data_IF_482591554264
#
_entry.id   IF_482591554264
#
_cell.length_a   1.000
_cell.length_b   1.000
_cell.length_c   1.000
_cell.angle_alpha   90.00
_cell.angle_beta   90.00
_cell.angle_gamma   90.00
#
_symmetry.space_group_name_H-M   'P 1'
#
loop_
_entity.id
_entity.type
_entity.pdbx_description
1 polymer ?
#
# COMPACT_ATOMS: atom_id res chain seq x y z
N UNK A 1 -18.13 27.24 39.37
CA UNK A 1 -17.10 27.17 38.72
C UNK A 1 -16.87 25.89 37.81
N UNK A 2 -17.59 24.68 38.34
CA UNK A 2 -17.35 23.75 37.84
C UNK A 2 -18.13 23.11 36.70
N UNK A 3 -19.41 24.23 36.51
CA UNK A 3 -20.40 24.12 35.13
C UNK A 3 -19.36 24.54 33.61
N UNK A 4 -19.11 25.98 33.93
CA UNK A 4 -18.37 26.61 32.98
C UNK A 4 -16.87 25.40 32.83
N UNK A 5 -16.32 25.03 33.78
CA UNK A 5 -15.24 23.76 32.93
C UNK A 5 -15.53 22.52 32.41
N UNK A 6 -16.77 22.22 32.56
CA UNK A 6 -17.70 20.77 31.91
C UNK A 6 -17.68 21.51 30.12
N UNK A 7 -18.18 22.46 30.13
CA UNK A 7 -18.61 23.26 28.67
C UNK A 7 -17.20 23.43 28.00
N UNK A 8 -16.33 24.00 28.81
CA UNK A 8 -15.28 24.40 27.86
C UNK A 8 -14.66 23.13 27.48
N UNK A 9 -13.94 21.86 28.61
CA UNK A 9 -13.40 20.67 28.00
C UNK A 9 -14.80 20.40 26.84
N UNK A 10 -15.88 20.17 26.72
CA UNK A 10 -17.25 19.58 25.87
C UNK A 10 -17.07 20.26 24.64
N UNK A 11 -16.83 22.01 24.58
CA UNK A 11 -16.81 22.28 23.50
C UNK A 11 -15.27 22.30 22.85
N UNK A 12 -14.42 22.25 23.79
CA UNK A 12 -12.94 21.28 23.11
C UNK A 12 -12.63 20.02 22.17
N UNK A 13 -13.31 19.40 23.30
CA UNK A 13 -13.24 17.81 22.50
C UNK A 13 -14.67 17.36 21.16
N UNK A 14 -15.60 18.70 21.32
CA UNK A 14 -16.37 18.51 20.13
C UNK A 14 -15.05 19.54 18.67
N UNK A 15 -14.81 20.50 19.22
CA UNK A 15 -14.12 21.14 18.01
C UNK A 15 -12.94 20.32 17.66
N UNK A 16 -11.71 19.56 18.54
CA UNK A 16 -11.42 18.39 18.00
C UNK A 16 -12.06 17.24 16.84
N UNK A 17 -13.58 16.59 17.44
CA UNK A 17 -13.44 15.77 16.61
C UNK A 17 -13.93 15.85 15.21
N UNK A 18 -14.23 17.41 14.97
CA UNK A 18 -14.84 17.96 13.94
C UNK A 18 -13.83 17.81 12.80
N UNK A 19 -12.81 18.67 13.17
CA UNK A 19 -11.48 18.53 12.78
C UNK A 19 -10.73 17.21 11.98
N UNK A 20 -10.56 16.58 13.14
CA UNK A 20 -10.09 15.11 12.75
C UNK A 20 -11.09 14.13 11.72
N UNK A 21 -12.35 14.31 11.78
CA UNK A 21 -12.91 13.75 10.91
C UNK A 21 -13.12 14.06 9.44
N UNK A 22 -12.82 15.76 9.01
CA UNK A 22 -12.46 16.45 8.22
C UNK A 22 -11.14 16.38 7.55
N UNK A 23 -10.06 16.16 8.30
CA UNK A 23 -9.22 16.05 7.83
C UNK A 23 -8.45 14.63 7.40
N UNK A 24 -9.09 13.44 7.90
CA UNK A 24 -9.35 11.91 7.45
C UNK A 24 -10.02 12.02 6.73
N UNK A 25 -11.55 12.87 5.86
CA UNK A 25 -12.11 12.23 5.04
C UNK A 25 -11.10 13.21 3.72
N UNK A 26 -10.72 14.22 4.27
CA UNK A 26 -9.50 14.66 2.67
C UNK A 26 -8.63 13.91 2.60
N UNK A 27 -7.73 12.99 3.49
CA UNK A 27 -7.32 12.40 3.75
C UNK A 27 -7.20 10.93 2.55
N UNK A 28 -8.13 10.52 3.31
CA UNK A 28 -8.94 9.21 2.64
C UNK A 28 -9.34 9.69 1.10
N UNK A 29 -9.81 10.38 0.12
CA UNK A 29 -10.21 10.76 -0.83
C UNK A 29 -9.14 10.63 -1.50
N UNK A 30 -8.03 11.44 -1.06
CA UNK A 30 -6.67 12.07 -1.73
C UNK A 30 -5.70 10.49 -2.27
N UNK A 31 -6.18 9.65 -1.09
CA UNK A 31 -5.40 8.49 -1.46
C UNK A 31 -6.18 7.21 -2.26
N UNK A 32 -7.70 7.25 -2.51
CA UNK A 32 -8.12 6.67 -3.35
C UNK A 32 -8.02 7.07 -4.80
N UNK A 33 -8.16 8.55 -4.50
CA UNK A 33 -8.14 9.08 -5.94
C UNK A 33 -6.71 9.58 -6.66
N UNK A 34 -5.41 9.33 -5.47
CA UNK A 34 -4.33 8.75 -6.02
C UNK A 34 -4.06 6.86 -6.92
N UNK A 35 -4.99 6.49 -5.69
CA UNK A 35 -4.96 5.08 -6.42
C UNK A 35 -5.30 4.49 -7.41
N UNK A 36 -6.26 5.29 -7.68
CA UNK A 36 -6.91 5.53 -9.56
C UNK A 36 -6.45 6.07 -9.98
N UNK A 37 -5.64 7.11 -10.10
CA UNK A 37 -4.85 7.85 -10.94
C UNK A 37 -3.33 6.95 -11.31
N UNK A 38 -3.14 6.05 -10.22
CA UNK A 38 -1.88 4.78 -10.41
C UNK A 38 -2.34 3.95 -11.48
N UNK A 39 -3.88 3.19 -11.29
CA UNK A 39 -3.82 2.34 -12.23
C UNK A 39 -3.94 2.75 -13.61
N UNK A 40 -4.68 4.01 -13.83
CA UNK A 40 -5.07 4.91 -14.99
C UNK A 40 -3.58 5.02 -15.78
N UNK A 41 -2.35 5.28 -14.77
CA UNK A 41 -1.05 5.42 -15.49
C UNK A 41 -0.37 6.48 -15.24
N UNK A 42 -1.63 7.65 -14.50
CA UNK A 42 -1.21 9.08 -14.51
C UNK A 42 -0.36 9.62 -13.31
N UNK A 43 0.82 8.85 -13.10
CA UNK A 43 1.63 8.89 -12.24
C UNK A 43 1.86 10.20 -11.55
N UNK A 44 2.04 11.48 -12.38
CA UNK A 44 2.33 12.84 -11.93
C UNK A 44 0.98 13.18 -11.47
N UNK A 45 -0.21 12.91 -11.96
CA UNK A 45 -1.60 13.03 -11.02
C UNK A 45 -1.57 12.85 -9.97
N UNK A 46 -1.56 11.40 -10.10
CA UNK A 46 -1.23 10.88 -8.45
C UNK A 46 -0.15 11.07 -7.41
N UNK A 47 0.76 11.42 -8.10
CA UNK A 47 2.09 12.00 -6.87
C UNK A 47 0.99 13.44 -6.15
N UNK A 48 0.44 14.52 -7.16
CA UNK A 48 -0.03 15.56 -6.22
C UNK A 48 -1.43 15.24 -5.24
N UNK A 49 -2.14 14.09 -5.92
CA UNK A 49 -3.15 14.39 -4.73
C UNK A 49 -2.22 12.76 -3.36
N UNK A 50 -1.57 12.11 -3.52
CA UNK A 50 -0.66 11.50 -2.65
C UNK A 50 0.21 12.40 -1.86
N UNK A 51 0.83 13.26 -2.48
CA UNK A 51 1.35 14.38 -1.88
C UNK A 51 0.51 15.15 -0.67
N UNK A 52 -0.53 15.41 -1.18
CA UNK A 52 -1.60 15.96 -0.47
C UNK A 52 -1.47 15.49 0.93
N UNK A 53 -2.05 13.90 0.82
CA UNK A 53 -2.42 13.02 1.86
C UNK A 53 -1.47 12.82 2.64
N UNK A 54 -0.22 12.84 2.39
CA UNK A 54 0.76 12.70 2.82
C UNK A 54 0.94 13.88 3.85
N UNK A 55 0.81 15.20 3.86
CA UNK A 55 0.21 16.10 4.90
C UNK A 55 -0.42 16.03 5.60
N UNK A 56 -1.83 15.60 5.82
CA UNK A 56 -2.49 15.37 6.33
C UNK A 56 -2.35 14.01 7.50
N UNK A 57 -2.04 12.71 7.16
CA UNK A 57 -1.70 12.37 7.93
C UNK A 57 0.07 11.19 7.48
N UNK A 58 0.61 11.11 8.69
CA UNK A 58 1.67 10.37 8.51
C UNK A 58 1.72 8.84 8.50
N UNK A 59 0.79 7.79 8.28
CA UNK A 59 0.41 7.02 7.41
C UNK A 59 1.17 6.37 6.75
N UNK A 60 1.52 5.30 6.71
CA UNK A 60 2.75 4.82 5.75
C UNK A 60 1.75 4.35 4.62
N UNK A 61 0.13 4.31 4.29
CA UNK A 61 -0.18 4.28 3.09
C UNK A 61 -0.29 5.19 1.85
N UNK A 62 -0.11 6.42 2.19
CA UNK A 62 0.14 7.26 1.14
C UNK A 62 1.59 7.64 0.68
N UNK A 63 2.43 7.48 1.39
CA UNK A 63 3.92 7.01 1.21
C UNK A 63 4.32 5.72 0.43
N UNK A 64 3.42 4.73 0.79
CA UNK A 64 3.79 3.53 -0.12
C UNK A 64 2.73 4.03 -1.48
N UNK A 65 1.77 4.13 -1.52
CA UNK A 65 1.70 4.44 -2.95
C UNK A 65 2.55 5.68 -3.58
N UNK A 66 3.39 6.85 -3.36
CA UNK A 66 4.37 7.37 -3.62
C UNK A 66 4.84 6.75 -3.93
N UNK A 67 5.53 5.56 -3.19
CA UNK A 67 6.72 4.94 -3.99
C UNK A 67 6.37 4.15 -5.32
N UNK A 68 4.74 3.87 -5.29
CA UNK A 68 4.47 2.90 -6.41
C UNK A 68 4.48 3.90 -7.26
N UNK A 69 4.25 4.61 -7.74
CA UNK A 69 4.24 5.81 -8.56
C UNK A 69 5.57 6.57 -8.93
N UNK A 70 6.52 6.55 -8.03
CA UNK A 70 7.76 7.07 -8.69
C UNK A 70 8.70 5.80 -9.34
N UNK A 71 8.22 4.60 -8.65
CA UNK A 71 8.91 3.39 -9.07
C UNK A 71 8.50 3.30 -10.38
N UNK A 72 7.10 3.05 -10.83
CA UNK A 72 6.69 3.44 -12.56
C UNK A 72 7.18 3.89 -13.40
N UNK A 73 7.48 5.17 -13.01
CA UNK A 73 8.47 6.43 -13.65
C UNK A 73 9.61 5.94 -13.62
N UNK A 74 9.77 4.94 -12.69
CA UNK A 74 11.84 5.03 -13.34
C UNK A 74 12.46 5.61 -12.16
N UNK A 75 11.81 6.69 -11.10
CA UNK A 75 12.97 7.10 -10.07
C UNK A 75 12.82 6.25 -9.18
N UNK A 76 13.94 5.67 -9.14
CA UNK A 76 13.93 4.20 -7.87
C UNK A 76 14.72 5.20 -6.69
N UNK A 77 15.91 5.96 -6.65
CA UNK A 77 15.79 6.63 -5.50
C UNK A 77 14.39 7.80 -4.55
N UNK A 78 13.59 8.54 -5.34
CA UNK A 78 12.83 9.16 -4.82
C UNK A 78 11.51 7.85 -4.29
N UNK A 79 11.32 6.73 -5.41
CA UNK A 79 10.92 5.46 -4.79
C UNK A 79 11.12 4.67 -3.23
N UNK A 80 12.78 5.09 -3.00
CA UNK A 80 13.43 3.93 -2.09
C UNK A 80 13.04 5.33 -0.83
N UNK A 81 13.66 6.65 -1.02
CA UNK A 81 12.76 7.61 -0.21
C UNK A 81 11.24 7.52 0.71
N UNK A 82 10.62 7.46 -0.41
CA UNK A 82 8.74 7.14 -0.05
C UNK A 82 8.80 6.06 1.07
N UNK A 83 9.56 5.04 0.14
CA UNK A 83 9.19 3.68 1.25
C UNK A 83 9.57 3.43 2.59
N UNK A 84 11.15 4.18 2.59
CA UNK A 84 11.79 5.11 3.52
C UNK A 84 10.86 5.56 4.84
N UNK A 85 9.94 6.76 4.46
CA UNK A 85 8.83 7.06 4.59
C UNK A 85 7.69 6.48 5.17
N UNK A 86 7.32 5.64 4.60
CA UNK A 86 6.33 4.49 4.47
C UNK A 86 6.43 3.19 6.32
N UNK A 87 7.71 3.26 6.07
CA UNK A 87 8.06 2.28 6.71
C UNK A 87 8.02 2.82 8.69
N UNK A 88 8.50 4.01 8.34
CA UNK A 88 8.07 5.27 9.84
C UNK A 88 6.95 4.89 10.89
N UNK A 89 5.74 4.60 9.66
CA UNK A 89 4.49 4.17 10.26
C UNK A 89 3.99 2.83 9.41
N UNK A 90 3.91 2.30 10.29
CA UNK A 90 3.80 0.90 9.59
C UNK A 90 2.33 0.82 8.86
N UNK A 91 1.93 0.80 7.56
CA UNK A 91 0.91 0.48 7.24
C UNK A 91 0.09 -0.33 7.47
N UNK A 92 -1.27 -0.59 7.25
CA UNK A 92 -1.99 -1.78 7.55
C UNK A 92 -2.16 -3.06 6.46
N UNK A 93 -2.32 -3.97 6.70
CA UNK A 93 -1.98 -5.71 6.02
C UNK A 93 -1.58 -5.28 4.40
N UNK A 94 -2.63 -4.87 3.74
CA UNK A 94 -3.13 -4.65 2.33
C UNK A 94 -1.45 -3.64 1.65
N UNK A 95 -1.37 -2.51 2.69
CA UNK A 95 -0.88 -1.47 2.46
C UNK A 95 0.75 -2.30 2.66
N UNK A 96 1.24 -2.93 3.58
CA UNK A 96 1.92 -3.42 4.48
C UNK A 96 3.01 -4.28 3.26
N UNK A 97 1.38 -5.30 2.45
CA UNK A 97 2.32 -6.27 1.23
C UNK A 97 2.98 -5.64 0.32
N UNK A 98 1.97 -4.30 -0.01
CA UNK A 98 2.35 -3.55 -1.57
C UNK A 98 4.11 -3.03 -1.48
N UNK A 99 3.80 -2.17 0.04
CA UNK A 99 5.43 -1.59 0.42
C UNK A 99 6.50 -2.80 0.57
N UNK A 100 6.41 -3.60 1.07
CA UNK A 100 7.55 -4.52 1.11
C UNK A 100 7.51 -5.22 -0.40
N UNK A 101 6.60 -5.64 -1.19
CA UNK A 101 6.82 -5.93 -2.29
C UNK A 101 7.45 -5.05 -3.41
N UNK A 102 7.10 -3.79 -3.31
CA UNK A 102 7.95 -2.51 -3.94
C UNK A 102 9.18 -2.03 -3.79
N UNK A 103 9.42 -2.44 -2.04
CA UNK A 103 10.95 -2.54 -1.47
C UNK A 103 11.89 -3.50 -2.01
N UNK A 104 11.12 -4.35 -2.13
CA UNK A 104 11.80 -5.07 -2.82
C UNK A 104 12.31 -5.25 -4.44
N UNK A 105 11.40 -4.79 -5.47
CA UNK A 105 11.78 -4.26 -6.42
C UNK A 105 12.63 -3.29 -6.82
N UNK A 106 12.55 -1.97 -5.81
CA UNK A 106 13.39 -0.88 -6.38
C UNK A 106 14.54 -1.20 -5.56
N UNK A 107 14.86 -1.74 -4.15
CA UNK A 107 16.31 -2.15 -3.87
C UNK A 107 17.14 -3.04 -4.66
N UNK A 108 16.24 -4.39 -5.44
CA UNK A 108 17.08 -5.08 -6.64
C UNK A 108 17.60 -4.41 -7.46
N UNK A 109 16.46 -3.22 -8.53
CA UNK A 109 16.51 -2.35 -9.58
C UNK A 109 17.54 -1.19 -9.36
N UNK A 110 18.12 -1.29 -7.92
CA UNK A 110 19.37 0.20 -7.58
C UNK A 110 20.40 -0.89 -7.15
N UNK A 111 20.42 -2.27 -7.61
CA UNK A 111 21.59 -3.17 -7.01
C UNK A 111 22.33 -2.92 -5.73
N UNK A 112 21.01 -2.59 -4.86
CA UNK A 112 21.12 -2.17 -3.54
C UNK A 112 21.63 -4.59 -3.03
N UNK A 113 22.80 -4.30 -1.90
CA UNK A 113 22.59 -5.59 -1.27
C UNK A 113 21.76 -6.02 -0.38
N UNK A 114 20.84 -5.17 -0.32
CA UNK A 114 19.81 -5.22 1.07
C UNK A 114 18.35 -6.18 0.19
N UNK A 115 18.41 -5.73 -1.02
CA UNK A 115 17.66 -6.50 -2.51
C UNK A 115 16.73 -7.86 -2.01
N UNK A 116 17.58 -8.83 -1.57
CA UNK A 116 17.64 -10.52 -1.16
C UNK A 116 16.84 -10.21 -0.05
N UNK A 117 17.48 -9.50 0.86
CA UNK A 117 16.84 -9.30 2.47
C UNK A 117 15.10 -8.73 1.96
N UNK A 118 14.92 -7.51 1.23
CA UNK A 118 13.46 -6.86 1.33
C UNK A 118 12.72 -8.72 0.42
N UNK A 119 12.93 -9.22 -0.50
CA UNK A 119 12.40 -9.91 -1.07
C UNK A 119 11.98 -10.89 -0.79
N UNK A 120 13.05 -11.63 0.62
CA UNK A 120 12.42 -12.18 1.57
C UNK A 120 11.47 -11.79 2.55
N UNK A 121 11.24 -10.54 3.20
CA UNK A 121 10.64 -9.76 3.59
C UNK A 121 9.30 -10.17 3.11
N UNK A 122 8.99 -9.57 1.93
CA UNK A 122 8.24 -9.89 0.97
C UNK A 122 7.04 -10.74 1.16
N UNK A 123 7.96 -12.17 1.17
CA UNK A 123 7.93 -13.76 0.65
C UNK A 123 7.54 -14.31 1.70
N UNK A 124 7.77 -13.35 3.13
CA UNK A 124 7.35 -14.21 4.52
C UNK A 124 6.18 -13.60 5.16
N UNK A 125 6.00 -12.41 4.73
CA UNK A 125 4.71 -11.50 4.79
C UNK A 125 3.57 -11.84 3.82
N UNK A 126 3.50 -12.26 2.74
CA UNK A 126 2.72 -13.23 1.75
C UNK A 126 2.23 -14.16 2.18
N UNK A 127 3.31 -15.22 2.66
CA UNK A 127 3.04 -16.33 3.34
C UNK A 127 2.05 -16.25 4.50
N UNK A 128 2.35 -15.42 5.57
CA UNK A 128 2.10 -15.55 7.00
C UNK A 128 0.17 -14.82 6.59
N UNK A 129 0.08 -13.91 5.66
CA UNK A 129 -1.47 -13.68 4.90
C UNK A 129 -1.82 -14.38 3.96
N UNK A 130 -1.33 -15.07 3.26
CA UNK A 130 -1.90 -16.19 2.38
C UNK A 130 -1.77 -17.40 1.79
N UNK A 131 -1.54 -17.95 3.10
CA UNK A 131 -0.91 -19.39 3.30
C UNK A 131 -0.90 -20.80 2.29
N UNK A 132 -2.20 -20.44 1.28
CA UNK A 132 -3.07 -20.77 0.48
C UNK A 132 -2.67 -20.80 -0.94
N UNK A 133 -1.81 -19.42 -0.81
CA UNK A 133 -1.22 -19.33 -2.84
C UNK A 133 0.12 -19.28 -3.01
N UNK A 134 0.56 -19.85 -3.63
CA UNK A 134 1.75 -20.02 -3.95
C UNK A 134 2.66 -19.07 -4.63
N UNK A 135 3.84 -18.53 -3.62
CA UNK A 135 4.74 -17.52 -3.73
C UNK A 135 5.81 -18.35 -4.59
N UNK A 136 6.22 -19.77 -4.97
CA UNK A 136 7.24 -20.23 -5.35
C UNK A 136 7.92 -19.90 -5.92
N UNK A 137 7.57 -19.15 -7.32
CA UNK A 137 8.43 -18.74 -8.54
C UNK A 137 9.71 -17.32 -7.36
N UNK A 138 9.30 -16.63 -6.39
CA UNK A 138 9.92 -15.79 -6.24
C UNK A 138 10.82 -16.36 -4.91
N UNK A 139 9.96 -17.22 -4.30
CA UNK A 139 11.21 -18.26 -3.66
C UNK A 139 12.28 -18.91 -4.03
N UNK A 140 12.37 -19.04 -5.71
CA UNK A 140 13.43 -19.61 -6.41
C UNK A 140 13.66 -18.58 -6.64
N UNK A 141 13.88 -17.23 -6.76
CA UNK A 141 14.92 -16.29 -7.20
C UNK A 141 15.49 -15.81 -6.26
N UNK A 142 14.67 -16.02 -4.82
CA UNK A 142 15.28 -14.84 -3.35
C UNK A 142 16.19 -16.43 -3.46
N UNK A 143 16.18 -17.24 -3.37
CA UNK A 143 17.06 -18.65 -2.98
C UNK A 143 18.18 -18.74 -3.67
N UNK A 144 18.47 -18.40 -5.20
CA UNK A 144 19.26 -18.64 -6.10
C UNK A 144 20.16 -17.30 -5.89
N UNK A 145 19.78 -16.33 -5.78
CA UNK A 145 19.95 -14.56 -6.12
C UNK A 145 19.61 -14.57 -7.20
N UNK A 146 19.38 -15.68 -8.54
CA UNK A 146 19.04 -15.17 -9.95
C UNK A 146 17.79 -14.65 -9.90
N UNK A 147 17.72 -12.93 -9.90
CA UNK A 147 16.74 -12.37 -10.05
C UNK A 147 16.30 -11.74 -11.09
N UNK A 148 15.30 -12.24 -12.17
CA UNK A 148 14.26 -11.74 -13.20
C UNK A 148 13.38 -10.81 -13.11
N UNK A 149 13.93 -9.15 -12.70
CA UNK A 149 13.26 -8.07 -12.39
C UNK A 149 11.74 -8.01 -13.05
N UNK A 150 12.09 -7.80 -14.30
CA UNK A 150 11.14 -7.86 -14.98
C UNK A 150 9.99 -8.69 -14.32
N UNK A 151 9.90 -10.06 -14.37
CA UNK A 151 9.08 -10.97 -14.55
C UNK A 151 8.64 -11.27 -12.69
N UNK A 152 10.00 -10.66 -12.03
CA UNK A 152 9.38 -10.28 -10.62
C UNK A 152 8.35 -9.34 -10.27
N UNK A 153 8.49 -8.44 -11.03
CA UNK A 153 7.68 -6.99 -11.04
C UNK A 153 6.13 -7.64 -11.36
N UNK A 154 6.19 -8.52 -12.55
CA UNK A 154 4.95 -8.71 -13.04
C UNK A 154 4.09 -9.63 -12.06
N UNK A 155 4.85 -11.05 -11.19
CA UNK A 155 4.27 -11.87 -10.26
C UNK A 155 3.99 -10.96 -9.32
N UNK A 156 4.72 -10.05 -8.49
CA UNK A 156 4.19 -9.00 -7.08
C UNK A 156 2.90 -8.03 -7.72
N UNK A 157 2.97 -7.87 -8.82
CA UNK A 157 2.31 -6.73 -9.35
C UNK A 157 0.14 -7.31 -9.56
N UNK A 158 0.44 -8.42 -10.05
CA UNK A 158 -0.34 -9.80 -10.51
C UNK A 158 -1.00 -9.99 -8.49
N UNK A 159 0.14 -10.56 -7.84
CA UNK A 159 -0.31 -10.73 -6.59
C UNK A 159 -0.88 -9.26 -5.65
N UNK A 160 -0.59 -8.38 -5.38
CA UNK A 160 -0.81 -7.36 -4.86
C UNK A 160 -2.45 -7.01 -5.64
N UNK A 161 -2.50 -7.33 -6.74
CA UNK A 161 -3.89 -6.88 -7.45
C UNK A 161 -4.89 -7.85 -6.96
N UNK A 162 -4.36 -8.96 -7.28
CA UNK A 162 -5.71 -10.01 -6.41
C UNK A 162 -6.18 -9.77 -5.19
N UNK A 163 -5.04 -9.76 -4.22
CA UNK A 163 -5.41 -9.37 -2.58
C UNK A 163 -6.10 -8.08 -2.58
N UNK A 164 -5.78 -7.31 -3.44
CA UNK A 164 -6.56 -6.24 -3.12
C UNK A 164 -8.17 -6.32 -3.30
N UNK A 165 -7.98 -6.84 -4.70
CA UNK A 165 -9.70 -7.24 -4.96
C UNK A 165 -10.37 -8.57 -3.96
N UNK A 166 -9.87 -9.00 -3.53
CA UNK A 166 -10.43 -10.10 -3.01
C UNK A 166 -10.80 -9.49 -1.58
N UNK A 167 -10.17 -8.44 -0.84
CA UNK A 167 -10.53 -7.62 0.12
C UNK A 167 -11.14 -6.82 0.02
N UNK A 168 -11.65 -5.78 -1.01
CA UNK A 168 -12.50 -5.43 -1.44
C UNK A 168 -13.81 -6.22 -1.65
N UNK A 169 -13.54 -7.71 -2.18
CA UNK A 169 -14.70 -8.71 -2.29
C UNK A 169 -15.55 -8.50 -1.04
N UNK A 170 -15.19 -9.01 0.01
CA UNK A 170 -14.93 -8.78 1.70
C UNK A 170 -15.41 -8.13 2.06
N UNK A 171 -15.02 -6.85 1.77
CA UNK A 171 -15.66 -5.57 2.85
C UNK A 171 -16.99 -5.27 2.23
N UNK A 172 -16.80 -4.99 1.03
CA UNK A 172 -18.03 -4.62 0.30
C UNK A 172 -19.41 -6.09 0.20
N UNK A 173 -19.22 -6.64 -0.05
CA UNK A 173 -19.90 -7.73 -1.03
C UNK A 173 -20.24 -8.81 0.57
N UNK A 174 -19.22 -9.13 1.48
CA UNK A 174 -18.74 -9.94 2.61
C UNK A 174 -18.82 -11.66 1.88
N UNK A 175 -18.27 -11.68 0.81
CA UNK A 175 -17.79 -12.56 0.03
C UNK A 175 -16.17 -12.69 -0.08
N UNK A 176 -16.10 -13.79 0.52
CA UNK A 176 -14.30 -13.89 0.65
C UNK A 176 -13.91 -14.20 -0.89
N UNK A 177 -12.62 -14.77 -0.55
CA UNK A 177 -11.40 -15.59 -1.61
C UNK A 177 -12.53 -16.43 -2.83
N UNK A 178 -13.61 -17.53 -2.39
CA UNK A 178 -14.10 -18.20 -2.91
C UNK A 178 -15.24 -17.65 -4.04
N UNK A 179 -15.30 -16.61 -4.25
CA UNK A 179 -16.40 -15.89 -4.92
C UNK A 179 -15.27 -15.76 -6.42
N UNK A 180 -14.49 -15.49 -5.97
CA UNK A 180 -13.98 -15.30 -7.81
C UNK A 180 -14.15 -16.02 -9.17
N UNK A 181 -14.65 -17.59 -8.51
CA UNK A 181 -14.88 -18.34 -9.88
C UNK A 181 -16.26 -17.86 -10.02
N UNK A 182 -16.98 -17.49 -9.32
CA UNK A 182 -18.45 -17.29 -9.82
C UNK A 182 -18.68 -15.92 -10.97
N UNK A 183 -17.52 -15.74 -10.79
CA UNK A 183 -17.71 -14.06 -12.09
C UNK A 183 -17.43 -14.92 -13.52
N UNK A 184 -16.62 -15.91 -13.90
CA UNK A 184 -17.12 -16.71 -15.07
C UNK A 184 -17.76 -17.41 -15.95
N UNK A 185 -18.66 -17.49 -14.69
CA UNK A 185 -20.44 -17.87 -15.52
C UNK A 185 -20.92 -17.82 -15.49
N UNK A 186 -20.94 -15.79 -15.68
CA UNK A 186 -22.16 -15.22 -16.10
C UNK A 186 -22.19 -14.13 -17.48
N UNK A 187 -22.37 -14.82 -18.36
CA UNK A 187 -22.04 -14.51 -19.57
C UNK A 187 -24.13 -14.89 -19.95
#
# INVERSE_FOLDING_TARGET
MRKTIHAGIGIVLFTCLFCSCTTYNIYSRNVVAGKNLISEKKYDDATVYLGQAARYNVDGAAFTYLAVAAYRQGKLHEALGYVTSAEKSPPDMLTSLRMYGYKALILIGLEDPGGTKALKEYTDRYEAFYPLESINDIKVMWRTGAVDLPRLAAIIEEQLTIHEQDLELYIYNNVGFYARDNREGAY
#
